data_IF_094626387339
#
_entry.id   IF_094626387339
#
_cell.length_a   1.000
_cell.length_b   1.000
_cell.length_c   1.000
_cell.angle_alpha   90.00
_cell.angle_beta   90.00
_cell.angle_gamma   90.00
#
_symmetry.space_group_name_H-M   'P 1'
#
loop_
_entity.id
_entity.type
_entity.pdbx_description
1 polymer ?
#
# COMPACT_ATOMS: atom_id res chain seq x y z
N UNK A 1 -16.87 6.34 -3.32
CA UNK A 1 -17.29 5.26 -2.78
C UNK A 1 -16.18 4.91 -1.77
N UNK A 2 -16.85 4.20 -0.56
CA UNK A 2 -16.16 3.95 0.74
C UNK A 2 -14.84 3.14 0.63
N UNK A 3 -14.18 3.78 2.02
CA UNK A 3 -12.74 2.94 1.86
C UNK A 3 -12.93 1.62 1.71
N UNK A 4 -13.55 0.65 1.92
CA UNK A 4 -13.80 -0.68 2.09
C UNK A 4 -13.92 -1.07 0.57
N UNK A 5 -14.48 -0.29 -0.36
CA UNK A 5 -14.78 -0.66 -1.80
C UNK A 5 -13.40 -0.44 -2.29
N UNK A 6 -12.84 0.38 -2.00
CA UNK A 6 -11.52 0.82 -2.69
C UNK A 6 -10.40 -0.64 -2.46
N UNK A 7 -10.19 -0.73 -1.29
CA UNK A 7 -9.79 -1.84 -0.68
C UNK A 7 -9.96 -3.44 -1.39
N UNK A 8 -10.94 -3.45 -1.32
CA UNK A 8 -11.93 -4.32 -2.31
C UNK A 8 -11.10 -4.16 -3.60
N UNK A 9 -11.31 -3.47 -4.39
CA UNK A 9 -10.40 -3.12 -5.41
C UNK A 9 -9.18 -3.82 -5.48
N UNK A 10 -8.50 -3.25 -4.86
CA UNK A 10 -6.85 -3.46 -4.67
C UNK A 10 -6.56 -5.46 -4.07
N UNK A 11 -7.58 -5.51 -3.11
CA UNK A 11 -7.36 -6.73 -2.84
C UNK A 11 -8.04 -8.20 -4.23
N UNK A 12 -8.64 -7.47 -4.63
CA UNK A 12 -8.66 -8.28 -6.20
C UNK A 12 -8.23 -8.30 -7.25
N UNK A 13 -7.72 -6.90 -7.42
CA UNK A 13 -6.26 -6.67 -8.39
C UNK A 13 -5.32 -7.57 -7.92
N UNK A 14 -4.54 -7.71 -6.73
CA UNK A 14 -3.84 -8.92 -6.25
C UNK A 14 -3.76 -10.37 -6.10
N UNK A 15 -5.45 -10.41 -5.98
CA UNK A 15 -5.74 -11.78 -6.11
C UNK A 15 -6.03 -12.49 -7.71
N UNK A 16 -6.03 -11.56 -8.84
CA UNK A 16 -6.15 -11.73 -10.24
C UNK A 16 -7.59 -11.82 -10.00
N UNK A 17 -8.62 -10.96 -9.98
CA UNK A 17 -10.08 -11.19 -9.66
C UNK A 17 -10.60 -10.71 -10.55
N UNK A 18 -10.88 -10.33 -11.66
CA UNK A 18 -11.49 -9.33 -12.59
C UNK A 18 -13.15 -9.18 -12.38
N UNK A 19 -13.38 -9.50 -11.69
CA UNK A 19 -15.20 -9.28 -11.67
C UNK A 19 -15.15 -8.94 -9.94
N UNK A 20 -16.30 -7.98 -9.62
CA UNK A 20 -16.77 -7.87 -8.36
C UNK A 20 -17.51 -9.27 -7.59
N UNK A 21 -18.31 -9.76 -8.57
CA UNK A 21 -19.17 -10.43 -8.29
C UNK A 21 -18.07 -12.33 -8.00
N UNK A 22 -17.27 -12.37 -8.85
CA UNK A 22 -16.10 -13.83 -8.45
C UNK A 22 -15.61 -12.76 -7.13
N UNK A 23 -14.94 -11.42 -7.09
CA UNK A 23 -14.35 -11.15 -5.50
C UNK A 23 -15.76 -11.32 -4.30
N UNK A 24 -16.94 -10.96 -5.01
CA UNK A 24 -17.62 -11.51 -3.78
C UNK A 24 -18.25 -12.89 -3.05
N UNK A 25 -17.62 -13.68 -4.47
CA UNK A 25 -17.48 -15.46 -3.89
C UNK A 25 -16.12 -15.80 -3.06
N UNK A 26 -15.30 -15.14 -3.78
CA UNK A 26 -14.19 -15.13 -3.11
C UNK A 26 -13.72 -14.84 -1.59
N UNK A 27 -14.34 -13.64 -1.35
CA UNK A 27 -14.31 -13.00 -0.10
C UNK A 27 -15.60 -13.61 1.05
N UNK A 28 -16.35 -14.50 0.54
CA UNK A 28 -17.15 -15.22 1.08
C UNK A 28 -18.30 -14.26 1.52
N UNK A 29 -18.55 -13.41 0.74
CA UNK A 29 -19.71 -12.20 0.79
C UNK A 29 -20.75 -12.21 -0.56
N UNK A 30 -21.72 -11.27 -0.05
CA UNK A 30 -22.83 -11.35 -1.13
C UNK A 30 -22.64 -10.31 -2.30
N UNK A 31 -22.99 -10.48 -3.50
CA UNK A 31 -23.22 -9.23 -4.33
C UNK A 31 -23.76 -7.86 -4.04
N UNK A 32 -24.72 -8.18 -3.53
CA UNK A 32 -25.55 -7.01 -2.56
C UNK A 32 -24.63 -6.23 -1.64
N UNK A 33 -23.88 -7.17 -1.03
CA UNK A 33 -22.85 -6.42 -0.23
C UNK A 33 -22.06 -5.64 -0.64
N UNK A 34 -21.15 -6.14 -1.78
CA UNK A 34 -20.21 -5.28 -2.43
C UNK A 34 -20.58 -4.15 -3.47
N UNK A 35 -22.18 -4.24 -3.76
CA UNK A 35 -22.93 -3.14 -4.05
C UNK A 35 -22.82 -1.90 -3.20
N UNK A 36 -23.38 -2.56 -1.93
CA UNK A 36 -23.53 -1.81 -0.93
C UNK A 36 -22.64 -1.02 -0.48
N UNK A 37 -21.18 -1.63 -1.23
CA UNK A 37 -19.61 -0.60 -0.66
C UNK A 37 -19.16 0.27 -1.84
N UNK A 38 -19.76 -0.29 -2.88
CA UNK A 38 -19.46 0.81 -4.09
C UNK A 38 -20.17 2.04 -3.79
N UNK A 39 -21.79 2.05 -3.07
CA UNK A 39 -22.29 3.29 -2.75
C UNK A 39 -22.07 3.84 -1.63
N UNK A 40 -21.14 3.62 -0.73
CA UNK A 40 -20.54 4.52 0.59
C UNK A 40 -20.73 3.49 1.55
N UNK A 41 -21.44 2.67 2.04
CA UNK A 41 -21.37 1.69 2.92
C UNK A 41 -20.14 0.74 3.38
N UNK A 42 -19.74 0.85 4.16
CA UNK A 42 -18.27 0.03 4.66
C UNK A 42 -18.62 -1.34 5.20
N UNK A 43 -17.50 -2.33 4.39
CA UNK A 43 -17.34 -3.86 4.94
C UNK A 43 -17.67 -4.26 6.49
N UNK A 44 -17.95 -5.01 7.03
CA UNK A 44 -17.45 -5.12 8.03
C UNK A 44 -16.11 -5.57 8.76
N UNK A 45 -15.39 -5.10 9.57
CA UNK A 45 -14.22 -5.44 10.15
C UNK A 45 -13.57 -6.68 9.83
N UNK A 46 -14.13 -7.61 10.40
CA UNK A 46 -13.33 -9.10 9.61
C UNK A 46 -13.38 -9.43 8.11
N UNK A 47 -13.81 -8.76 7.59
CA UNK A 47 -13.45 -8.54 5.86
C UNK A 47 -12.33 -7.53 5.31
N UNK A 48 -12.19 -6.36 6.12
CA UNK A 48 -11.55 -5.25 6.13
C UNK A 48 -10.20 -5.50 6.52
N UNK A 49 -9.66 -6.39 7.46
CA UNK A 49 -8.96 -7.40 8.33
C UNK A 49 -8.00 -8.13 7.09
N UNK A 50 -8.57 -9.43 6.46
CA UNK A 50 -8.39 -9.82 5.75
C UNK A 50 -8.10 -9.43 4.23
N UNK A 51 -9.03 -9.11 4.28
CA UNK A 51 -8.29 -8.51 2.65
C UNK A 51 -7.34 -7.40 2.59
N UNK A 52 -6.91 -6.90 3.36
CA UNK A 52 -5.75 -6.19 3.80
C UNK A 52 -4.26 -6.22 4.49
N UNK A 53 -5.00 -7.76 5.03
CA UNK A 53 -3.92 -8.67 5.25
C UNK A 53 -3.31 -9.52 3.92
N UNK A 54 -4.53 -9.99 3.23
CA UNK A 54 -3.95 -10.42 1.87
C UNK A 54 -3.35 -10.06 1.26
N UNK A 55 -3.36 -8.70 1.14
CA UNK A 55 -2.68 -7.94 0.21
C UNK A 55 -1.13 -7.47 0.86
N UNK A 56 -1.17 -7.71 1.94
CA UNK A 56 0.05 -7.28 2.79
C UNK A 56 0.54 -6.08 3.51
N UNK A 57 -0.89 -5.27 3.65
CA UNK A 57 -1.20 -4.39 3.96
C UNK A 57 -1.67 -4.07 5.64
N UNK A 58 -1.18 -3.48 6.70
CA UNK A 58 -1.50 -3.29 7.63
C UNK A 58 -3.07 -3.49 7.90
N UNK A 59 -3.46 -4.20 8.73
CA UNK A 59 -5.54 -4.89 8.99
C UNK A 59 -5.71 -3.47 9.47
N UNK A 60 -5.54 -3.00 10.73
CA UNK A 60 -5.38 -1.87 12.07
C UNK A 60 -5.46 -0.86 11.38
N UNK A 61 -4.53 -0.31 10.05
CA UNK A 61 -4.58 0.98 9.42
C UNK A 61 -5.80 0.80 9.05
N UNK A 62 -6.61 0.11 7.78
CA UNK A 62 -7.75 -0.16 7.28
C UNK A 62 -8.53 0.12 8.43
N UNK A 63 -8.51 -1.05 8.97
CA UNK A 63 -9.76 -0.61 10.12
C UNK A 63 -9.68 0.24 11.05
N UNK A 64 -8.75 1.13 10.97
CA UNK A 64 -9.00 2.93 11.66
C UNK A 64 -9.58 3.46 10.67
N UNK A 65 -9.46 3.67 9.38
CA UNK A 65 -10.03 4.45 8.27
C UNK A 65 -11.25 4.32 8.03
N UNK A 66 -11.63 2.74 8.13
CA UNK A 66 -13.05 2.48 7.87
C UNK A 66 -14.01 3.25 9.30
N UNK A 67 -13.35 3.10 10.56
CA UNK A 67 -14.04 3.11 11.38
C UNK A 67 -14.12 4.94 11.67
N UNK A 68 -12.98 5.63 10.85
CA UNK A 68 -12.91 7.54 10.77
C UNK A 68 -13.83 7.75 9.94
N UNK A 69 -14.48 6.84 8.73
CA UNK A 69 -15.59 7.15 7.87
C UNK A 69 -17.00 7.08 8.39
N UNK A 70 -17.21 5.88 9.18
CA UNK A 70 -18.18 5.10 9.87
C UNK A 70 -18.40 6.49 11.15
N UNK A 71 -17.57 7.03 11.49
CA UNK A 71 -17.98 8.10 12.62
C UNK A 71 -18.90 9.14 12.60
N UNK A 72 -19.67 9.72 13.10
CA UNK A 72 -20.51 10.60 12.63
C UNK A 72 -20.11 11.89 13.66
N UNK A 73 -19.35 11.77 14.64
CA UNK A 73 -18.45 13.10 15.11
C UNK A 73 -17.70 13.52 14.69
N UNK A 74 -17.55 14.55 14.22
CA UNK A 74 -15.69 14.80 14.05
C UNK A 74 -14.36 14.97 14.85
N UNK A 75 -14.68 14.65 15.96
CA UNK A 75 -13.87 14.44 17.08
C UNK A 75 -13.14 12.73 17.21
N UNK A 76 -14.21 12.09 17.20
CA UNK A 76 -13.85 10.55 16.55
C UNK A 76 -13.73 10.43 15.65
N UNK A 77 -13.80 10.83 14.79
CA UNK A 77 -12.91 10.91 12.75
C UNK A 77 -11.58 11.22 12.86
N UNK A 78 -11.51 12.64 13.70
CA UNK A 78 -10.22 13.13 13.90
C UNK A 78 -9.44 11.83 14.86
N UNK A 79 -9.90 11.41 16.16
CA UNK A 79 -9.06 10.20 16.62
C UNK A 79 -8.88 8.85 15.70
N UNK A 80 -9.78 8.69 15.24
CA UNK A 80 -9.33 7.54 14.12
C UNK A 80 -8.47 7.59 13.17
N UNK A 81 -8.56 9.22 12.65
CA UNK A 81 -7.07 9.19 11.69
C UNK A 81 -6.07 9.55 11.95
N UNK A 82 -6.09 10.44 13.13
CA UNK A 82 -4.79 10.15 14.20
C UNK A 82 -4.22 8.94 14.27
N UNK A 83 -5.13 7.65 14.98
CA UNK A 83 -4.58 6.41 15.40
C UNK A 83 -3.90 5.76 13.81
N UNK A 84 -4.64 6.38 12.79
CA UNK A 84 -4.47 5.20 11.58
C UNK A 84 -2.63 5.65 11.19
N UNK A 85 -2.28 6.78 10.93
CA UNK A 85 -1.52 7.86 10.80
C UNK A 85 -0.34 7.16 11.60
N UNK A 86 -0.74 6.98 12.73
CA UNK A 86 0.40 6.48 14.08
C UNK A 86 0.95 5.18 13.58
N UNK A 87 0.24 4.16 12.71
CA UNK A 87 0.33 3.05 12.91
C UNK A 87 0.97 3.38 11.46
N UNK A 88 0.82 3.54 10.16
CA UNK A 88 1.53 3.81 9.55
C UNK A 88 2.84 4.43 9.41
N UNK A 89 2.99 5.81 10.43
CA UNK A 89 4.66 6.06 10.65
C UNK A 89 5.57 4.92 11.25
N UNK A 90 5.06 3.91 12.21
CA UNK A 90 5.99 3.02 12.47
C UNK A 90 6.10 2.52 11.73
N UNK A 91 6.09 2.31 10.34
CA UNK A 91 6.56 1.25 9.05
C UNK A 91 7.73 2.39 9.04
N UNK A 92 7.52 3.48 8.44
CA UNK A 92 8.32 4.05 8.36
C UNK A 92 10.10 4.25 8.82
N UNK A 93 9.78 4.84 10.21
CA UNK A 93 10.81 4.49 10.97
C UNK A 93 11.25 3.46 11.47
N UNK A 94 10.82 2.45 11.04
CA UNK A 94 11.77 0.62 10.81
C UNK A 94 12.46 0.72 9.84
N UNK A 95 11.97 1.05 8.53
CA UNK A 95 13.12 1.24 7.42
C UNK A 95 14.22 2.27 7.20
N UNK A 96 13.75 3.15 7.84
CA UNK A 96 14.36 4.47 7.94
C UNK A 96 15.60 4.16 9.17
N UNK A 97 15.45 3.31 10.31
CA UNK A 97 16.58 2.73 11.44
C UNK A 97 17.53 1.28 10.80
N UNK A 98 16.90 0.34 10.13
CA UNK A 98 17.28 -0.75 9.05
C UNK A 98 18.60 0.08 7.85
N UNK A 99 17.85 1.25 7.23
CA UNK A 99 18.87 1.33 6.11
C UNK A 99 19.81 2.11 6.72
N UNK A 100 19.94 3.11 7.93
CA UNK A 100 21.03 3.62 8.95
C UNK A 100 21.90 2.52 9.61
N UNK A 101 21.01 1.48 9.56
CA UNK A 101 22.25 0.13 10.35
C UNK A 101 22.67 -0.53 9.29
N UNK A 102 22.64 -0.11 7.95
CA UNK A 102 23.75 -1.14 7.03
C UNK A 102 24.97 -0.59 7.02
N UNK A 103 26.07 -1.71 7.34
CA UNK A 103 27.31 -1.81 7.23
C UNK A 103 27.91 -0.75 6.16
N UNK A 104 29.20 -0.29 6.66
CA UNK A 104 29.30 0.99 5.24
C UNK A 104 30.16 0.07 4.37
N UNK A 105 30.45 -1.02 4.11
CA UNK A 105 30.38 -1.86 3.21
C UNK A 105 29.76 -1.96 1.76
N UNK A 106 28.03 -1.74 2.38
CA UNK A 106 27.30 -1.54 1.20
C UNK A 106 27.10 -0.24 0.52
N UNK A 107 27.65 0.58 1.40
CA UNK A 107 27.46 2.44 0.70
C UNK A 107 29.11 2.09 -0.44
N UNK A 108 29.52 1.72 -0.43
CA UNK A 108 30.96 1.69 -1.52
C UNK A 108 30.48 0.78 -2.49
N UNK A 109 29.55 -0.13 -2.20
CA UNK A 109 29.65 -0.98 -3.69
C UNK A 109 27.95 0.16 -5.05
N UNK A 110 27.13 0.81 -3.25
CA UNK A 110 26.72 1.47 -4.37
C UNK A 110 27.11 2.40 -5.30
N UNK A 111 28.08 3.14 -4.37
CA UNK A 111 29.22 4.02 -5.23
C UNK A 111 29.94 3.71 -6.36
N UNK A 112 30.62 2.87 -6.15
CA UNK A 112 31.47 2.00 -7.29
C UNK A 112 30.81 1.67 -8.35
N UNK A 113 29.07 0.96 -8.42
CA UNK A 113 28.34 0.68 -9.59
C UNK A 113 27.53 2.33 -10.43
N UNK A 114 27.50 3.28 -9.37
CA UNK A 114 27.14 4.44 -9.90
C UNK A 114 28.42 4.93 -10.53
N UNK A 115 29.51 4.98 -10.41
CA UNK A 115 31.10 5.81 -10.82
C UNK A 115 31.29 4.44 -12.35
N UNK A 116 31.02 3.44 -12.17
CA UNK A 116 31.34 2.52 -13.40
C UNK A 116 30.30 2.78 -14.49
N UNK A 117 28.94 2.84 -14.19
CA UNK A 117 27.91 3.06 -15.19
C UNK A 117 28.21 4.88 -15.65
N UNK A 118 28.39 5.39 -15.09
CA UNK A 118 28.67 7.03 -15.71
C UNK A 118 30.12 6.85 -16.41
N UNK A 119 31.06 5.91 -16.20
CA UNK A 119 32.00 5.90 -16.86
C UNK A 119 31.84 5.08 -18.58
N UNK A 120 30.99 3.96 -18.74
CA UNK A 120 30.82 3.33 -19.31
C UNK A 120 30.20 4.99 -20.49
N UNK A 121 29.15 5.39 -20.37
CA UNK A 121 28.48 6.09 -21.01
C UNK A 121 29.28 7.22 -21.67
N UNK A 122 30.62 7.66 -20.98
CA UNK A 122 31.39 8.48 -21.57
C UNK A 122 32.03 8.30 -22.52
N UNK A 123 32.88 6.43 -22.52
CA UNK A 123 33.53 6.46 -23.53
C UNK A 123 32.74 5.95 -24.61
N UNK A 124 31.38 5.70 -24.56
CA UNK A 124 30.57 4.91 -26.02
C UNK A 124 30.21 6.39 -26.72
N UNK A 125 29.82 7.60 -25.87
CA UNK A 125 29.57 9.24 -26.78
C UNK A 125 30.84 9.40 -27.27
N UNK A 126 32.30 9.12 -27.43
CA UNK A 126 33.47 9.79 -27.51
C UNK A 126 33.52 8.88 -28.97
N UNK A 127 33.02 7.87 -29.79
CA UNK A 127 33.18 7.27 -30.69
C UNK A 127 31.94 7.67 -31.72
N UNK A 128 30.87 8.09 -31.28
CA UNK A 128 30.16 8.70 -32.19
C UNK A 128 30.19 9.35 -33.18
N UNK A 129 31.17 10.55 -32.90
CA UNK A 129 31.95 11.47 -33.69
C UNK A 129 32.70 11.63 -34.41
N UNK A 130 32.81 10.65 -35.49
CA UNK A 130 33.86 10.70 -36.44
C UNK A 130 33.25 9.83 -37.73
N UNK A 131 32.67 10.64 -38.66
CA UNK A 131 32.54 10.42 -40.19
C UNK A 131 32.81 11.75 -40.78
#
# INVERSE_FOLDING_TARGET
MSQSYDLFCRWKHVQKIQSDNAGAIALGVTRAAVSSWKKGKNAEIQFIERMAHDIGDNPETWSALVMAERSNSEDERAAWKRIAQRLAGVALGFFIVLGAALPDQAQASIARDAVHTLQADKQHALYIMRN
#
